data_IF_646784314969
#
_entry.id   IF_646784314969
#
_cell.length_a   1.000
_cell.length_b   1.000
_cell.length_c   1.000
_cell.angle_alpha   90.00
_cell.angle_beta   90.00
_cell.angle_gamma   90.00
#
_symmetry.space_group_name_H-M   'P 1'
#
loop_
_entity.id
_entity.type
_entity.pdbx_description
1 polymer ?
#
# COMPACT_ATOMS: atom_id res chain seq x y z
N UNK A 1 -17.55 -14.78 -6.33
CA UNK A 1 -16.15 -14.22 -5.31
C UNK A 1 -15.54 -15.67 -4.95
N UNK A 2 -16.22 -16.12 -4.35
CA UNK A 2 -16.20 -17.48 -3.21
C UNK A 2 -14.97 -18.80 -3.86
N UNK A 3 -15.12 -18.86 -5.17
CA UNK A 3 -14.32 -19.21 -5.81
C UNK A 3 -13.23 -18.86 -6.90
N UNK A 4 -12.77 -17.12 -6.72
CA UNK A 4 -12.13 -16.31 -7.31
C UNK A 4 -10.26 -16.66 -6.91
N UNK A 5 -9.52 -16.84 -7.62
CA UNK A 5 -7.97 -17.01 -7.16
C UNK A 5 -7.91 -18.57 -6.58
N UNK A 6 -8.46 -19.05 -6.93
CA UNK A 6 -8.37 -20.62 -6.02
C UNK A 6 -9.26 -21.33 -7.17
N UNK A 7 -7.98 -22.50 -8.03
CA UNK A 7 -8.15 -23.55 -8.37
C UNK A 7 -8.47 -25.19 -7.87
N UNK A 8 -9.74 -25.75 -7.48
CA UNK A 8 -9.62 -26.68 -6.72
C UNK A 8 -9.15 -28.23 -7.13
N UNK A 9 -9.31 -27.77 -8.57
CA UNK A 9 -7.97 -29.24 -8.80
C UNK A 9 -6.35 -29.30 -8.53
N UNK A 10 -5.96 -27.93 -7.80
CA UNK A 10 -4.73 -27.88 -6.97
C UNK A 10 -4.72 -28.54 -5.91
N UNK A 11 -5.95 -28.97 -4.85
CA UNK A 11 -5.95 -29.12 -3.76
C UNK A 11 -7.06 -30.51 -3.76
N UNK A 12 -6.96 -31.30 -4.60
CA UNK A 12 -7.84 -32.85 -4.19
C UNK A 12 -9.08 -32.75 -4.50
N UNK A 13 -9.42 -31.50 -5.29
CA UNK A 13 -10.91 -31.10 -5.90
C UNK A 13 -11.30 -30.38 -4.54
N UNK A 14 -10.94 -30.01 -3.42
CA UNK A 14 -11.80 -29.21 -2.23
C UNK A 14 -12.22 -27.63 -2.84
N UNK A 15 -13.79 -27.67 -2.74
CA UNK A 15 -14.30 -26.66 -3.29
C UNK A 15 -13.60 -25.09 -2.09
N UNK A 16 -13.10 -25.03 -0.74
CA UNK A 16 -12.76 -24.50 -0.21
C UNK A 16 -11.40 -24.74 -0.49
N UNK A 17 -10.54 -23.62 -0.64
CA UNK A 17 -8.96 -23.43 -0.03
C UNK A 17 -8.45 -24.17 0.73
N UNK A 18 -7.97 -25.04 1.14
CA UNK A 18 -7.29 -25.91 2.29
C UNK A 18 -6.32 -24.57 3.30
N UNK A 19 -5.63 -24.84 4.29
CA UNK A 19 -4.60 -23.83 4.87
C UNK A 19 -3.19 -24.49 4.71
N UNK A 20 -2.43 -23.86 4.31
CA UNK A 20 -1.07 -24.47 3.07
C UNK A 20 -0.27 -23.47 4.32
N UNK A 21 0.06 -24.85 5.71
CA UNK A 21 0.67 -24.55 6.87
C UNK A 21 1.98 -24.83 6.75
N UNK A 22 2.63 -24.38 5.49
CA UNK A 22 3.98 -24.78 5.50
C UNK A 22 4.70 -23.67 4.99
N UNK A 23 6.52 -23.57 5.53
CA UNK A 23 7.17 -22.83 5.15
C UNK A 23 7.75 -22.57 3.60
N UNK A 24 7.94 -24.05 3.12
CA UNK A 24 8.84 -24.36 1.43
C UNK A 24 8.16 -24.94 0.35
N UNK A 25 7.95 -24.70 -0.65
CA UNK A 25 6.93 -25.31 -1.50
C UNK A 25 8.38 -26.28 -2.62
N UNK A 26 7.98 -26.73 -3.14
CA UNK A 26 8.74 -27.46 -4.10
C UNK A 26 8.50 -27.70 -5.72
N UNK A 27 9.44 -27.29 -6.43
CA UNK A 27 9.35 -27.39 -7.76
C UNK A 27 9.52 -28.39 -8.47
N UNK A 28 8.22 -28.64 -9.61
CA UNK A 28 8.74 -29.78 -10.27
C UNK A 28 9.31 -30.60 -10.72
N UNK A 29 9.99 -29.72 -11.17
CA UNK A 29 12.12 -30.35 -12.10
C UNK A 29 13.26 -28.84 -11.62
N UNK A 30 14.07 -29.37 -12.07
CA UNK A 30 15.30 -28.14 -11.50
C UNK A 30 15.01 -27.14 -12.84
N UNK A 31 14.54 -27.46 -13.97
CA UNK A 31 14.26 -27.08 -14.88
C UNK A 31 13.42 -25.25 -14.74
N UNK A 32 11.96 -25.87 -13.64
CA UNK A 32 11.24 -24.89 -13.01
C UNK A 32 11.42 -23.80 -12.26
N UNK A 33 12.64 -24.63 -11.00
CA UNK A 33 13.33 -23.69 -10.44
C UNK A 33 14.02 -23.36 -10.79
N UNK A 34 15.02 -23.14 -11.94
CA UNK A 34 15.63 -22.29 -12.90
C UNK A 34 15.06 -21.44 -13.31
N UNK A 35 13.68 -21.47 -14.09
CA UNK A 35 12.87 -20.39 -14.73
C UNK A 35 12.26 -19.43 -13.80
N UNK A 36 12.62 -20.11 -12.48
CA UNK A 36 11.92 -19.31 -11.47
C UNK A 36 13.16 -17.79 -10.76
N UNK A 37 13.97 -18.89 -10.70
CA UNK A 37 14.94 -17.92 -10.14
C UNK A 37 15.59 -16.74 -11.39
N UNK A 38 15.59 -17.06 -12.77
CA UNK A 38 15.72 -16.27 -14.19
C UNK A 38 15.25 -15.14 -13.93
N UNK A 39 13.72 -15.19 -13.81
CA UNK A 39 12.62 -14.05 -13.13
C UNK A 39 13.05 -13.67 -11.92
N UNK A 40 13.09 -14.09 -11.20
CA UNK A 40 13.16 -13.33 -9.19
C UNK A 40 14.67 -12.62 -9.15
N UNK A 41 15.54 -13.13 -9.93
CA UNK A 41 16.30 -12.20 -9.81
C UNK A 41 16.72 -10.84 -11.43
N UNK A 42 15.85 -11.13 -12.57
CA UNK A 42 15.41 -10.42 -13.41
C UNK A 42 16.86 -10.35 -14.27
N UNK A 43 16.77 -11.61 -14.04
CA UNK A 43 17.99 -12.26 -15.74
C UNK A 43 17.04 -12.69 -16.96
N UNK A 44 15.93 -12.70 -16.78
CA UNK A 44 14.69 -12.34 -18.06
C UNK A 44 13.67 -11.82 -17.57
N UNK A 45 12.67 -11.06 -18.31
CA UNK A 45 11.07 -10.88 -18.28
C UNK A 45 10.63 -11.97 -17.89
N UNK A 46 9.45 -12.04 -17.09
CA UNK A 46 8.51 -12.67 -17.11
C UNK A 46 7.57 -13.23 -18.44
N UNK A 47 7.07 -14.75 -18.75
CA UNK A 47 6.57 -14.28 -19.78
C UNK A 47 4.72 -14.09 -19.41
N UNK A 48 3.78 -13.41 -19.66
CA UNK A 48 2.32 -12.92 -20.00
C UNK A 48 2.01 -14.49 -19.08
N UNK A 49 1.47 -15.52 -19.81
CA UNK A 49 1.34 -16.70 -19.57
C UNK A 49 2.11 -17.98 -18.52
N UNK A 50 3.10 -16.99 -17.99
CA UNK A 50 4.14 -18.32 -17.37
C UNK A 50 3.79 -18.49 -16.00
N UNK A 51 3.38 -19.24 -15.69
CA UNK A 51 3.17 -19.74 -14.23
C UNK A 51 4.66 -20.10 -13.59
N UNK A 52 5.17 -19.08 -12.55
CA UNK A 52 5.73 -19.15 -12.04
C UNK A 52 5.20 -19.92 -10.49
N UNK A 53 6.19 -21.03 -10.09
CA UNK A 53 5.80 -22.06 -8.87
C UNK A 53 5.76 -21.39 -7.29
N UNK A 54 5.38 -21.57 -6.59
CA UNK A 54 5.72 -21.15 -5.18
C UNK A 54 7.14 -21.35 -4.82
N UNK A 55 7.79 -20.87 -3.94
CA UNK A 55 9.01 -20.96 -3.09
C UNK A 55 8.60 -21.15 -1.74
N UNK A 56 8.49 -19.72 -0.87
CA UNK A 56 8.63 -20.09 0.41
C UNK A 56 7.78 -18.72 1.04
N UNK A 57 7.25 -19.52 1.94
CA UNK A 57 5.58 -18.64 2.15
C UNK A 57 5.89 -17.27 2.79
N UNK A 58 7.09 -16.80 3.11
CA UNK A 58 7.27 -14.99 3.48
C UNK A 58 7.31 -14.60 2.51
N UNK A 59 7.45 -15.00 1.51
CA UNK A 59 7.30 -14.22 -0.38
C UNK A 59 5.82 -14.88 -0.68
N UNK A 60 5.69 -15.93 -0.69
CA UNK A 60 4.80 -15.77 -1.12
C UNK A 60 3.49 -17.28 -0.71
N UNK A 61 2.35 -17.37 -0.28
CA UNK A 61 1.99 -18.18 0.13
C UNK A 61 0.06 -18.27 -0.46
N UNK A 62 -0.41 -20.08 -0.69
CA UNK A 62 -1.51 -19.53 -1.34
C UNK A 62 -2.79 -18.99 -0.87
N UNK A 63 -2.98 -19.06 0.85
CA UNK A 63 -3.78 -18.52 1.06
C UNK A 63 -3.79 -16.75 1.33
N UNK A 64 -2.77 -16.43 1.18
CA UNK A 64 -2.42 -15.39 1.07
C UNK A 64 -2.94 -14.45 -0.73
N UNK A 65 -2.20 -15.14 -1.37
CA UNK A 65 -2.62 -15.18 -3.01
C UNK A 65 -3.85 -14.65 -3.16
N UNK A 66 -4.49 -15.84 -2.36
CA UNK A 66 -6.21 -15.84 -2.62
C UNK A 66 -7.09 -14.83 -2.00
N UNK A 67 -6.34 -14.29 -0.99
CA UNK A 67 -6.92 -13.19 -0.15
C UNK A 67 -6.70 -11.90 -0.83
N UNK A 68 -5.39 -11.56 -1.35
CA UNK A 68 -4.67 -10.84 -1.96
C UNK A 68 -5.46 -10.42 -3.38
N UNK A 69 -5.93 -11.68 -4.31
CA UNK A 69 -6.88 -11.38 -5.67
C UNK A 69 -8.20 -10.83 -5.00
N UNK A 70 -8.64 -11.62 -4.19
CA UNK A 70 -10.00 -10.91 -3.84
C UNK A 70 -10.01 -9.99 -3.30
N UNK A 71 -9.13 -9.19 -2.35
CA UNK A 71 -8.97 -7.48 -2.05
C UNK A 71 -9.15 -6.55 -3.00
N UNK A 72 -7.63 -7.02 -3.98
CA UNK A 72 -8.02 -6.43 -5.16
C UNK A 72 -8.98 -5.98 -5.85
N UNK A 73 -9.82 -7.50 -6.05
CA UNK A 73 -11.27 -7.17 -6.94
C UNK A 73 -12.12 -6.64 -6.87
N UNK A 74 -12.06 -6.19 -4.89
CA UNK A 74 -13.04 -5.56 -4.30
C UNK A 74 -12.98 -4.22 -4.39
N UNK A 75 -11.45 -3.52 -3.94
CA UNK A 75 -11.43 -2.48 -3.90
C UNK A 75 -11.28 -1.79 -5.44
N UNK A 76 -11.25 -2.57 -6.53
CA UNK A 76 -11.32 -2.24 -7.61
C UNK A 76 -9.73 -1.53 -7.78
N UNK A 77 -8.62 -2.42 -7.10
CA UNK A 77 -7.46 -2.33 -7.21
C UNK A 77 -6.24 -3.15 -8.55
N UNK A 78 -5.11 -2.37 -8.98
CA UNK A 78 -4.81 -3.54 -9.55
C UNK A 78 -4.08 -4.67 -8.93
N UNK A 79 -3.29 -4.49 -7.52
CA UNK A 79 -2.80 -5.40 -6.62
C UNK A 79 -3.00 -5.01 -5.36
N UNK A 80 -3.18 -5.57 -3.98
CA UNK A 80 -2.88 -5.87 -3.23
C UNK A 80 -2.17 -6.81 -2.52
N UNK A 81 -1.57 -6.49 -0.99
CA UNK A 81 -0.76 -7.08 -0.73
C UNK A 81 -1.29 -6.86 0.81
N UNK A 82 -1.26 -8.61 1.36
CA UNK A 82 -1.35 -9.13 3.26
C UNK A 82 -0.50 -8.41 3.63
N UNK A 83 -0.87 -8.02 5.32
CA UNK A 83 -0.14 -7.48 6.24
C UNK A 83 -0.39 -8.33 7.79
N UNK A 84 0.85 -8.77 8.50
CA UNK A 84 -0.22 -9.02 9.72
C UNK A 84 -0.50 -8.16 10.60
N UNK A 85 -0.67 -6.79 10.92
CA UNK A 85 -1.53 -6.01 10.86
C UNK A 85 -1.62 -4.60 10.23
N UNK A 86 -2.72 -3.61 10.43
CA UNK A 86 -2.39 -2.46 9.66
C UNK A 86 -1.37 -1.59 9.71
N UNK A 87 -0.94 -1.49 11.29
CA UNK A 87 0.80 -0.55 11.03
C UNK A 87 1.41 -1.56 10.45
N UNK A 88 1.63 -3.03 10.18
CA UNK A 88 2.87 -3.28 9.47
C UNK A 88 2.35 -2.78 7.68
N UNK A 89 1.56 -3.06 7.00
CA UNK A 89 0.74 -2.20 5.82
C UNK A 89 1.33 -0.69 5.78
N UNK A 90 0.70 0.25 7.06
CA UNK A 90 1.27 1.42 6.67
C UNK A 90 2.71 1.59 7.12
N UNK A 91 3.56 1.27 7.62
CA UNK A 91 4.90 1.34 8.25
C UNK A 91 5.07 0.69 6.91
N UNK A 92 5.34 0.01 6.29
CA UNK A 92 6.00 -0.71 5.16
C UNK A 92 5.90 0.21 3.88
N UNK A 93 4.71 0.80 3.65
CA UNK A 93 3.83 1.33 2.49
C UNK A 93 5.03 2.55 2.26
N UNK A 94 5.09 3.61 3.55
CA UNK A 94 5.85 4.90 3.94
C UNK A 94 7.36 4.55 3.77
N UNK A 95 7.70 3.90 4.62
CA UNK A 95 9.20 3.66 4.25
C UNK A 95 9.27 2.91 3.18
N UNK A 96 8.49 2.25 2.22
CA UNK A 96 8.70 1.72 1.01
C UNK A 96 9.27 3.18 -0.34
N UNK A 97 8.14 4.08 -0.17
CA UNK A 97 8.18 5.72 -0.57
C UNK A 97 8.73 6.13 -0.76
N UNK A 98 9.67 6.25 1.00
CA UNK A 98 10.20 7.70 1.20
C UNK A 98 11.81 7.48 1.35
N UNK A 99 12.67 8.35 1.30
CA UNK A 99 13.99 8.45 1.58
C UNK A 99 14.88 9.21 2.27
N UNK A 100 15.43 9.31 3.17
CA UNK A 100 15.92 10.66 3.35
C UNK A 100 15.81 11.83 2.92
N UNK A 101 15.72 12.92 3.31
CA UNK A 101 14.85 14.54 3.52
C UNK A 101 13.73 14.34 2.19
N UNK A 102 13.17 13.60 2.05
CA UNK A 102 11.76 13.76 1.51
C UNK A 102 11.00 14.21 2.32
N UNK A 103 9.93 14.34 2.65
CA UNK A 103 8.55 15.05 3.10
C UNK A 103 7.50 14.15 2.91
N UNK A 104 6.63 13.80 3.80
CA UNK A 104 5.35 12.66 4.15
C UNK A 104 4.65 14.10 4.73
N UNK A 105 3.60 14.40 4.05
CA UNK A 105 2.46 15.19 4.68
C UNK A 105 1.05 13.96 5.12
N UNK A 106 0.17 14.70 6.12
CA UNK A 106 -0.57 13.59 6.53
C UNK A 106 -1.49 14.48 7.18
N UNK A 107 -2.99 14.10 7.26
CA UNK A 107 -3.83 14.59 8.17
C UNK A 107 -4.12 14.21 9.34
N UNK A 108 -4.34 14.95 10.05
CA UNK A 108 -4.55 14.70 12.32
C UNK A 108 -6.01 14.91 12.24
N UNK A 109 -5.96 14.81 13.47
CA UNK A 109 -5.82 13.35 14.27
C UNK A 109 -5.60 11.65 13.46
N UNK A 110 -4.77 11.10 13.46
CA UNK A 110 -5.08 9.93 13.09
C UNK A 110 -5.02 8.59 14.03
N UNK A 111 -4.76 7.69 14.03
CA UNK A 111 -4.60 6.52 14.34
C UNK A 111 -3.24 6.74 15.24
N UNK A 112 -3.39 6.73 16.89
CA UNK A 112 -2.34 6.96 17.33
C UNK A 112 -0.75 6.44 17.69
N UNK A 113 -0.96 5.02 16.43
CA UNK A 113 0.32 4.38 15.43
C UNK A 113 0.88 4.78 14.80
N UNK A 114 -0.32 5.85 14.11
CA UNK A 114 0.48 6.49 12.65
C UNK A 114 0.88 7.50 13.25
N UNK A 115 0.29 8.02 13.79
CA UNK A 115 1.15 9.39 14.34
C UNK A 115 2.34 9.27 15.12
N UNK A 116 2.44 8.12 16.20
CA UNK A 116 3.76 8.07 16.91
C UNK A 116 4.85 7.58 15.67
N UNK A 117 4.38 7.08 14.49
CA UNK A 117 4.88 6.62 13.40
C UNK A 117 5.74 7.88 12.81
N UNK A 118 4.92 8.70 12.41
CA UNK A 118 4.78 9.68 11.69
C UNK A 118 6.11 10.70 12.15
N UNK A 119 5.39 10.87 13.91
CA UNK A 119 6.19 11.85 14.61
C UNK A 119 7.39 11.97 15.42
N UNK A 120 8.11 10.21 15.57
CA UNK A 120 8.76 10.11 16.24
C UNK A 120 9.51 9.22 15.38
N UNK A 121 9.49 8.51 14.99
CA UNK A 121 10.17 7.39 13.70
C UNK A 121 10.54 7.80 12.34
N UNK A 122 10.04 8.50 11.84
CA UNK A 122 10.29 8.83 10.42
C UNK A 122 11.35 9.93 9.99
N UNK A 123 11.03 10.89 10.98
CA UNK A 123 12.10 12.02 11.35
C UNK A 123 13.73 11.48 11.63
N UNK A 124 13.82 10.31 13.18
CA UNK A 124 15.25 9.70 12.96
C UNK A 124 15.70 8.96 11.51
N UNK A 125 14.81 8.75 10.62
CA UNK A 125 15.59 8.38 9.56
C UNK A 125 15.31 9.52 8.63
N UNK A 126 15.24 10.92 8.70
CA UNK A 126 16.10 12.08 7.71
C UNK A 126 14.37 12.03 7.12
N UNK A 127 13.02 11.93 6.98
CA UNK A 127 11.98 12.21 6.92
C UNK A 127 11.41 13.14 7.40
N UNK A 128 11.10 14.34 6.85
CA UNK A 128 10.54 15.29 7.30
C UNK A 128 8.28 14.90 7.67
N UNK A 129 7.79 15.13 8.56
CA UNK A 129 6.56 14.54 8.50
C UNK A 129 5.57 16.18 8.81
N UNK A 130 4.83 16.36 8.10
CA UNK A 130 3.85 17.59 8.22
C UNK A 130 2.70 17.00 8.16
N UNK A 131 2.17 17.32 9.57
CA UNK A 131 1.09 17.30 9.81
C UNK A 131 -0.12 18.20 9.46
N UNK A 132 -1.32 17.86 9.12
CA UNK A 132 -2.38 19.04 9.08
C UNK A 132 -3.42 18.72 9.82
N UNK A 133 -3.98 19.73 10.47
CA UNK A 133 -5.18 19.54 10.73
C UNK A 133 -6.29 20.48 10.61
N UNK A 134 -7.72 19.60 9.98
CA UNK A 134 -8.67 20.74 9.34
C UNK A 134 -9.59 21.01 9.85
N UNK A 135 -9.23 20.60 11.78
CA UNK A 135 -10.55 20.97 12.45
C UNK A 135 -10.57 22.45 12.78
N UNK A 136 -9.67 23.02 12.76
CA UNK A 136 -9.21 24.35 13.61
C UNK A 136 -9.56 25.48 12.72
N UNK A 137 -10.16 25.24 11.96
CA UNK A 137 -10.63 26.24 10.68
C UNK A 137 -9.82 26.85 9.89
N UNK A 138 -8.42 26.41 9.92
CA UNK A 138 -7.02 26.60 9.42
C UNK A 138 -6.47 25.90 8.12
N UNK A 139 -5.92 25.47 7.50
CA UNK A 139 -4.52 25.38 6.54
C UNK A 139 -5.39 24.02 6.06
N UNK A 140 -6.28 23.77 5.07
CA UNK A 140 -6.58 22.60 4.29
C UNK A 140 -5.23 21.84 3.62
N UNK A 141 -5.78 20.26 3.81
CA UNK A 141 -5.12 19.37 3.13
C UNK A 141 -4.57 19.99 1.85
N UNK A 142 -5.50 20.60 0.81
CA UNK A 142 -5.06 21.01 -0.20
C UNK A 142 -4.36 22.35 -0.47
N UNK A 143 -3.87 22.93 0.37
CA UNK A 143 -3.16 23.95 0.34
C UNK A 143 -2.51 23.57 0.86
N UNK A 144 -1.98 22.76 1.85
CA UNK A 144 -0.91 22.02 2.29
C UNK A 144 -0.26 21.35 1.59
N UNK A 145 -0.29 20.71 0.59
CA UNK A 145 0.36 19.91 -0.63
C UNK A 145 1.48 20.55 -1.36
N UNK A 146 1.21 21.58 -2.11
CA UNK A 146 2.23 22.57 -2.70
C UNK A 146 2.97 23.16 -1.92
N UNK A 147 3.25 23.19 -0.96
CA UNK A 147 3.73 23.91 0.33
C UNK A 147 4.71 22.89 0.86
N UNK A 148 4.16 21.60 0.94
CA UNK A 148 4.68 20.60 1.81
C UNK A 148 5.83 19.99 0.17
N UNK A 149 5.43 20.40 -1.55
CA UNK A 149 6.14 19.95 -2.12
C UNK A 149 7.31 20.92 -2.33
N UNK A 150 6.83 21.91 -2.11
CA UNK A 150 8.21 23.64 -2.20
C UNK A 150 9.55 22.71 -1.02
N UNK A 151 9.18 22.50 -0.03
CA UNK A 151 9.50 22.33 1.28
C UNK A 151 10.51 21.52 1.04
N UNK A 152 9.93 20.16 0.31
CA UNK A 152 10.63 19.43 0.02
C UNK A 152 11.99 19.07 -0.97
N UNK A 153 11.29 19.82 -2.04
CA UNK A 153 12.49 20.36 -2.65
C UNK A 153 13.57 21.55 -2.23
N UNK A 154 13.51 21.99 -1.67
CA UNK A 154 14.51 23.19 -0.88
C UNK A 154 15.28 22.39 -0.08
N UNK A 155 14.88 20.79 0.59
CA UNK A 155 15.71 20.24 1.03
C UNK A 155 16.33 19.14 0.33
N UNK A 156 16.60 19.21 -1.27
CA UNK A 156 16.96 18.08 -2.01
C UNK A 156 16.06 16.87 -1.88
N UNK A 157 14.95 16.78 -1.63
CA UNK A 157 14.13 15.66 -1.49
C UNK A 157 12.71 15.87 -2.31
N UNK A 158 11.70 15.11 -2.36
CA UNK A 158 10.56 14.52 -2.71
C UNK A 158 9.18 15.06 -2.00
N UNK A 159 8.45 15.44 -2.23
CA UNK A 159 7.22 14.84 -1.51
C UNK A 159 7.00 13.23 -2.14
N UNK A 160 7.01 12.76 -0.83
CA UNK A 160 6.98 11.19 -0.74
C UNK A 160 5.58 10.31 -0.50
N UNK A 161 4.73 10.70 -0.06
CA UNK A 161 3.49 10.64 -0.28
C UNK A 161 2.49 12.19 0.61
N UNK A 162 1.15 11.92 0.18
CA UNK A 162 0.18 12.57 0.90
C UNK A 162 -0.68 11.21 1.63
N UNK A 163 -0.51 10.81 2.88
CA UNK A 163 -1.37 9.78 4.16
C UNK A 163 -2.81 10.73 4.62
N UNK A 164 -3.55 10.10 4.49
CA UNK A 164 -4.96 10.58 4.73
C UNK A 164 -5.88 9.23 5.44
N UNK A 165 -6.13 9.56 6.66
CA UNK A 165 -7.21 8.59 7.37
C UNK A 165 -8.37 9.14 7.50
N UNK A 166 -9.70 8.63 6.37
CA UNK A 166 -10.97 9.22 6.31
C UNK A 166 -12.05 8.03 6.19
N UNK A 167 -12.65 7.67 7.32
CA UNK A 167 -12.70 8.46 8.92
C UNK A 167 -12.02 8.19 9.74
N UNK A 168 -11.35 9.52 10.04
CA UNK A 168 -10.31 9.58 11.13
C UNK A 168 -10.62 9.15 12.46
N UNK A 169 -9.39 8.04 12.85
CA UNK A 169 -9.70 8.00 14.08
C UNK A 169 -8.94 8.85 15.66
N UNK A 170 -9.54 9.13 16.46
CA UNK A 170 -10.75 8.68 16.91
C UNK A 170 -12.27 9.60 16.31
N UNK A 171 -11.87 10.83 15.79
CA UNK A 171 -12.54 11.91 15.89
C UNK A 171 -13.63 11.86 14.38
N UNK A 172 -13.70 10.78 13.95
CA UNK A 172 -14.44 10.32 12.60
C UNK A 172 -14.86 11.56 11.46
N UNK A 173 -13.29 12.27 11.38
CA UNK A 173 -13.66 13.23 10.47
C UNK A 173 -13.27 12.58 9.00
N UNK A 174 -14.03 13.37 8.00
CA UNK A 174 -13.67 12.81 6.56
C UNK A 174 -13.06 13.57 5.92
N UNK A 175 -12.14 13.14 4.90
CA UNK A 175 -11.11 13.98 4.21
C UNK A 175 -11.72 13.98 3.04
N UNK A 176 -11.94 15.08 1.56
CA UNK A 176 -12.64 14.98 0.53
C UNK A 176 -11.01 14.33 -0.39
N UNK A 177 -11.03 13.14 -0.76
CA UNK A 177 -10.06 12.45 -1.58
C UNK A 177 -9.95 12.90 -3.08
N UNK A 178 -11.18 13.53 -3.30
CA UNK A 178 -10.95 13.72 -4.88
C UNK A 178 -10.69 15.33 -4.51
N UNK A 179 -10.25 16.40 -3.72
CA UNK A 179 -9.93 17.89 -3.56
C UNK A 179 -8.24 17.56 -3.97
N UNK A 180 -7.45 16.10 -2.62
CA UNK A 180 -6.87 15.96 -2.35
C UNK A 180 -5.67 14.80 -3.59
N UNK A 181 -6.61 14.37 -4.30
CA UNK A 181 -6.15 14.00 -5.44
C UNK A 181 -6.09 15.01 -7.38
N UNK A 182 -6.66 15.61 -6.51
CA UNK A 182 -6.95 17.10 -7.99
C UNK A 182 -5.38 18.56 -7.14
N UNK A 183 -5.28 18.32 -5.84
CA UNK A 183 -4.11 19.10 -5.57
C UNK A 183 -2.86 18.40 -6.04
N UNK A 184 -2.75 17.13 -6.10
CA UNK A 184 -1.38 16.22 -5.85
C UNK A 184 -1.09 16.36 -7.67
N UNK A 185 -2.35 15.86 -8.13
CA UNK A 185 -2.12 16.25 -10.07
C UNK A 185 -1.91 18.16 -10.65
N UNK A 186 -2.51 18.87 -9.72
CA UNK A 186 -1.78 20.11 -9.83
C UNK A 186 -0.50 20.72 -9.61
N UNK A 187 0.32 19.49 -8.93
CA UNK A 187 1.49 19.60 -8.71
C UNK A 187 2.26 19.98 -10.20
N UNK A 188 1.37 19.20 -11.15
CA UNK A 188 2.64 19.26 -12.53
C UNK A 188 4.00 18.60 -12.12
N UNK A 189 4.05 17.21 -11.31
CA UNK A 189 5.42 17.25 -11.41
C UNK A 189 5.23 15.40 -12.35
N UNK A 190 6.40 15.25 -12.91
CA UNK A 190 6.34 13.82 -14.01
C UNK A 190 5.82 12.51 -12.86
N UNK A 191 6.08 12.59 -11.74
CA UNK A 191 6.47 11.14 -10.97
C UNK A 191 5.54 11.99 -9.57
N UNK A 192 4.16 12.23 -9.43
CA UNK A 192 3.46 12.97 -8.60
C UNK A 192 3.77 11.93 -7.18
N UNK A 193 3.51 12.22 -5.94
CA UNK A 193 3.58 11.63 -5.28
C UNK A 193 1.56 10.75 -4.91
N UNK A 194 2.10 9.59 -4.26
CA UNK A 194 1.00 8.84 -4.21
C UNK A 194 0.10 9.09 -3.10
N UNK A 195 -1.30 9.05 -3.30
CA UNK A 195 -2.33 9.59 -2.17
C UNK A 195 -2.39 8.30 -1.58
N UNK A 196 -2.20 7.98 -0.05
CA UNK A 196 -2.07 6.87 0.61
C UNK A 196 -3.59 7.02 1.69
N UNK A 197 -4.36 6.33 1.53
CA UNK A 197 -5.42 6.13 1.87
C UNK A 197 -5.37 4.89 3.33
N UNK A 198 -6.15 5.52 4.38
CA UNK A 198 -5.84 4.52 5.45
C UNK A 198 -8.06 4.06 5.10
N UNK A 199 -8.22 3.24 4.65
CA UNK A 199 -10.08 3.25 4.66
C UNK A 199 -10.05 2.30 5.57
N UNK A 200 -9.84 2.12 6.68
CA UNK A 200 -9.68 1.07 7.93
C UNK A 200 -11.02 0.88 8.24
N UNK A 201 -12.23 1.95 8.44
CA UNK A 201 -13.72 2.14 9.38
C UNK A 201 -14.30 2.09 8.61
N UNK A 202 -14.13 2.46 6.56
CA UNK A 202 -15.05 2.12 5.91
C UNK A 202 -14.77 0.71 5.10
N UNK A 203 -13.28 0.58 4.36
CA UNK A 203 -13.81 -0.88 3.43
C UNK A 203 -13.87 -0.04 2.28
N UNK A 204 -13.72 -1.38 1.40
CA UNK A 204 -13.99 -1.11 0.28
C UNK A 204 -15.63 -0.90 -0.28
N UNK A 205 -16.19 -1.47 0.93
CA UNK A 205 -18.00 -1.69 0.71
C UNK A 205 -18.44 -0.34 0.76
N UNK A 206 -17.92 0.74 1.66
CA UNK A 206 -18.89 2.03 1.68
C UNK A 206 -17.80 3.13 1.05
N UNK A 207 -16.64 2.95 1.24
CA UNK A 207 -15.97 4.21 0.29
C UNK A 207 -14.43 3.15 -0.52
N UNK A 208 -14.52 3.60 -2.25
CA UNK A 208 -13.42 3.34 -2.47
C UNK A 208 -12.41 4.33 -3.65
N UNK A 209 -11.19 4.56 -2.69
CA UNK A 209 -10.61 5.10 -2.87
C UNK A 209 -9.73 5.30 -3.99
N UNK A 210 -9.52 4.19 -4.96
CA UNK A 210 -9.57 4.04 -6.59
C UNK A 210 -10.39 4.46 -7.14
N UNK A 211 -11.88 4.86 -6.53
CA UNK A 211 -12.34 5.77 -7.54
C UNK A 211 -12.40 7.49 -7.73
N UNK A 212 -11.32 8.01 -7.36
CA UNK A 212 -11.01 9.20 -7.03
C UNK A 212 -10.06 10.17 -8.20
#
# INVERSE_FOLDING_TARGET
MMGYGYDPALSEGSIKAPIFQTSTFVFRSAEDGKRFFEVAYGLREKDPEEALGLIYSRINNPNLEILEDRLAVWDAADKALVFSSGMAAISTTILALSRPNDVVIYTAPAYGGTEYLFDRILPRMGVETISVSECDGGRTLVDAIPEAAARAAARGGRLAAVYVETPANPTNQLIDLRAAADAIRALGQAEPPPLVVDNTFLGPLWQKPFGH
#
